data_IF_493926427523
#
_entry.id   IF_493926427523
#
_cell.length_a   1.000
_cell.length_b   1.000
_cell.length_c   1.000
_cell.angle_alpha   90.00
_cell.angle_beta   90.00
_cell.angle_gamma   90.00
#
_symmetry.space_group_name_H-M   'P 1'
#
loop_
_entity.id
_entity.type
_entity.pdbx_description
1 polymer ?
#
# COMPACT_ATOMS: atom_id res chain seq x y z
N UNK A 1 -6.13 59.88 12.19
CA UNK A 1 -7.37 59.42 12.98
C UNK A 1 -6.11 57.34 12.61
N UNK A 2 -5.93 57.27 13.75
CA UNK A 2 -5.52 55.72 14.52
C UNK A 2 -6.09 55.00 14.63
N UNK A 3 -6.16 53.70 14.52
CA UNK A 3 -6.73 52.73 14.39
C UNK A 3 -5.88 51.32 14.89
N UNK A 4 -5.32 51.50 16.18
CA UNK A 4 -4.93 50.16 16.69
C UNK A 4 -5.03 48.59 16.42
N UNK A 5 -4.92 48.45 16.01
CA UNK A 5 -5.20 46.14 15.57
C UNK A 5 -4.71 45.75 16.92
N UNK A 6 -5.00 45.62 17.99
CA UNK A 6 -4.13 44.57 18.71
C UNK A 6 -4.71 43.24 18.50
N UNK A 7 -3.37 42.53 18.08
CA UNK A 7 -3.67 40.97 17.67
C UNK A 7 -3.11 40.00 19.07
N UNK A 8 -3.89 39.48 19.48
CA UNK A 8 -3.80 38.09 20.12
C UNK A 8 -3.24 37.34 20.21
N UNK A 9 -1.68 37.17 20.11
CA UNK A 9 -1.22 35.67 19.98
C UNK A 9 -1.65 35.03 21.03
N UNK A 10 -2.85 34.12 20.85
CA UNK A 10 -3.06 33.22 21.82
C UNK A 10 -2.54 31.80 21.38
N UNK A 11 -0.89 31.58 21.73
CA UNK A 11 0.10 30.00 21.74
C UNK A 11 -0.92 28.84 22.25
N UNK A 12 -1.30 28.32 21.37
CA UNK A 12 -1.61 26.82 21.50
C UNK A 12 -0.72 25.90 21.79
N UNK A 13 -0.44 25.67 23.49
CA UNK A 13 0.37 24.58 23.53
C UNK A 13 -0.25 23.46 23.19
N UNK A 14 0.77 22.53 22.19
CA UNK A 14 0.43 21.64 21.96
C UNK A 14 0.73 20.01 23.35
N UNK A 15 -0.29 19.61 23.68
CA UNK A 15 0.02 18.69 24.46
C UNK A 15 0.73 18.02 23.84
N UNK A 16 2.26 17.61 24.26
CA UNK A 16 2.81 16.11 23.53
C UNK A 16 1.83 14.76 23.84
N UNK A 17 2.23 13.96 23.01
CA UNK A 17 1.05 13.13 23.13
C UNK A 17 1.97 12.03 24.36
N UNK A 18 0.88 11.99 25.49
CA UNK A 18 0.53 11.06 26.28
C UNK A 18 0.95 9.71 25.71
N UNK A 19 2.11 9.08 25.99
CA UNK A 19 2.19 7.69 25.97
C UNK A 19 0.92 6.90 26.79
N UNK A 20 0.55 5.87 25.96
CA UNK A 20 -0.47 4.99 26.23
C UNK A 20 0.30 3.39 26.98
N UNK A 21 0.60 3.15 28.62
CA UNK A 21 1.18 2.62 29.26
C UNK A 21 0.55 1.52 29.54
N UNK A 22 -0.90 1.24 28.65
CA UNK A 22 -1.50 0.40 29.58
C UNK A 22 -1.44 -0.53 28.08
N UNK A 23 -1.40 -0.11 26.93
CA UNK A 23 -1.07 -0.65 25.59
C UNK A 23 0.09 -1.26 25.52
N UNK A 24 1.14 -0.24 25.78
CA UNK A 24 2.48 -0.52 25.74
C UNK A 24 2.90 -2.28 26.77
N UNK A 25 2.16 -2.23 27.83
CA UNK A 25 2.56 -3.09 28.96
C UNK A 25 1.26 -4.37 28.13
N UNK A 26 0.17 -4.66 27.50
CA UNK A 26 -0.55 -5.27 26.83
C UNK A 26 0.20 -6.03 26.11
N UNK A 27 0.78 -5.37 25.08
CA UNK A 27 1.34 -5.88 23.95
C UNK A 27 2.71 -6.41 24.21
N UNK A 28 3.33 -6.00 25.23
CA UNK A 28 4.85 -6.26 25.98
C UNK A 28 4.86 -7.81 26.55
N UNK A 29 3.50 -7.86 27.37
CA UNK A 29 3.23 -9.64 27.74
C UNK A 29 2.40 -10.41 26.49
N UNK A 30 2.19 -10.26 25.48
CA UNK A 30 1.98 -11.04 24.57
C UNK A 30 3.00 -11.57 23.88
N UNK A 31 2.66 -12.76 23.45
CA UNK A 31 3.88 -13.54 22.73
C UNK A 31 3.43 -13.81 21.18
N UNK A 32 2.48 -13.59 20.76
CA UNK A 32 1.65 -14.02 19.53
C UNK A 32 0.48 -12.66 19.12
N UNK A 33 0.30 -12.38 18.12
CA UNK A 33 -0.45 -11.59 17.56
C UNK A 33 -0.78 -11.98 16.44
N UNK A 34 -2.51 -12.14 16.12
CA UNK A 34 -2.98 -12.20 14.68
C UNK A 34 -2.94 -10.81 14.29
N UNK A 35 -3.06 -10.70 12.86
CA UNK A 35 -2.82 -9.73 11.97
C UNK A 35 -3.77 -9.43 11.13
N UNK A 36 -4.52 -8.78 10.73
CA UNK A 36 -5.30 -8.08 9.66
C UNK A 36 -4.86 -7.56 8.82
N UNK A 37 -5.04 -7.53 7.96
CA UNK A 37 -4.46 -6.45 6.92
C UNK A 37 -5.15 -6.20 5.69
N UNK A 38 -5.82 -4.75 5.52
CA UNK A 38 -6.62 -4.21 4.43
C UNK A 38 -5.60 -3.91 3.71
N UNK A 39 -4.94 -4.06 2.52
CA UNK A 39 -3.60 -3.35 1.52
C UNK A 39 -4.99 -2.87 0.64
N UNK A 40 -4.05 -1.74 -0.04
CA UNK A 40 -5.31 -0.96 -0.39
C UNK A 40 -4.32 0.10 -1.60
N UNK A 41 -3.92 -0.56 -3.06
CA UNK A 41 -3.07 0.16 -4.20
C UNK A 41 -4.00 1.10 -4.48
N UNK A 42 -3.78 2.92 -4.60
CA UNK A 42 -3.89 3.86 -5.57
C UNK A 42 -3.01 4.59 -5.71
N UNK A 43 -3.29 4.70 -7.15
CA UNK A 43 -2.07 5.38 -7.89
C UNK A 43 -1.85 5.27 -9.54
N UNK A 44 -1.09 6.19 -9.89
CA UNK A 44 -0.95 6.42 -11.24
C UNK A 44 0.01 5.41 -11.80
N UNK A 45 -0.05 4.34 -12.57
CA UNK A 45 1.17 3.43 -12.95
C UNK A 45 0.88 2.91 -14.92
N UNK A 46 1.81 2.32 -15.15
CA UNK A 46 2.30 1.80 -15.97
C UNK A 46 0.85 0.43 -16.31
N UNK A 47 -0.14 0.80 -17.23
CA UNK A 47 -1.42 -0.80 -17.72
C UNK A 47 -0.96 -1.36 -18.68
N UNK A 48 0.03 -1.13 -19.57
CA UNK A 48 0.42 -1.71 -20.47
C UNK A 48 1.74 -2.75 -19.86
N UNK A 49 2.20 -3.65 -20.58
CA UNK A 49 3.68 -4.54 -20.25
C UNK A 49 4.22 -3.51 -20.70
N UNK A 50 4.31 -2.72 -22.08
CA UNK A 50 4.81 -2.18 -22.92
C UNK A 50 5.63 -0.81 -22.30
N UNK A 51 6.42 -0.53 -21.48
CA UNK A 51 6.77 0.90 -20.23
C UNK A 51 6.30 1.66 -21.13
N UNK A 52 6.10 3.19 -20.38
CA UNK A 52 5.10 4.37 -21.53
C UNK A 52 4.56 4.11 -22.35
N UNK A 53 3.82 3.57 -22.47
CA UNK A 53 3.04 2.96 -23.60
C UNK A 53 1.80 3.20 -23.69
N UNK A 54 1.19 2.97 -21.85
CA UNK A 54 -0.13 3.03 -21.86
C UNK A 54 0.16 3.38 -20.05
N UNK A 55 -0.33 4.70 -19.38
CA UNK A 55 -0.64 4.54 -17.86
C UNK A 55 -1.82 4.77 -17.44
N UNK A 56 -1.99 5.06 -16.21
CA UNK A 56 -3.61 4.91 -15.88
C UNK A 56 -3.19 5.39 -14.45
N UNK A 57 -4.62 5.95 -13.78
CA UNK A 57 -5.07 5.82 -12.46
C UNK A 57 -5.68 4.07 -11.67
N UNK A 58 -5.06 3.45 -11.57
CA UNK A 58 -5.42 2.01 -10.77
C UNK A 58 -5.43 1.87 -9.51
N UNK A 59 -6.61 1.32 -9.15
CA UNK A 59 -6.86 0.52 -7.67
C UNK A 59 -6.79 -0.82 -7.75
N UNK A 60 -6.26 -1.25 -6.65
CA UNK A 60 -6.54 -2.17 -6.24
C UNK A 60 -6.49 -3.01 -4.85
N UNK A 61 -6.71 -4.00 -4.43
CA UNK A 61 -7.08 -4.43 -3.03
C UNK A 61 -6.42 -5.71 -2.56
N UNK A 62 -6.18 -5.98 -1.56
CA UNK A 62 -5.91 -7.11 -1.02
C UNK A 62 -6.00 -7.33 0.20
N UNK A 63 -6.05 -8.85 0.95
CA UNK A 63 -6.46 -8.48 2.32
C UNK A 63 -5.53 -9.83 2.74
N UNK A 64 -5.24 -9.81 3.73
CA UNK A 64 -3.85 -10.67 4.53
C UNK A 64 -4.18 -11.09 5.99
N UNK A 65 -3.86 -12.15 6.11
CA UNK A 65 -4.52 -12.81 7.82
C UNK A 65 -3.08 -13.54 7.91
N UNK A 66 -2.56 -13.08 9.05
CA UNK A 66 -1.91 -14.16 9.84
C UNK A 66 -1.38 -13.84 11.16
N UNK A 67 -0.99 -15.29 11.76
CA UNK A 67 -0.50 -14.63 13.42
C UNK A 67 1.21 -14.85 13.55
N UNK A 68 1.59 -14.12 14.65
CA UNK A 68 2.78 -13.42 14.25
C UNK A 68 3.33 -13.98 16.11
N UNK A 69 4.69 -14.12 15.73
CA UNK A 69 5.20 -14.37 17.50
C UNK A 69 5.82 -12.87 17.28
N UNK A 70 5.65 -12.71 18.11
CA UNK A 70 6.05 -11.03 18.63
C UNK A 70 7.91 -11.33 19.34
N UNK A 71 8.13 -12.27 20.08
CA UNK A 71 9.58 -12.61 20.33
C UNK A 71 10.74 -13.05 19.26
N UNK A 72 10.17 -13.83 18.33
CA UNK A 72 10.89 -15.06 17.69
C UNK A 72 11.04 -13.86 16.36
N UNK A 73 9.63 -13.16 16.25
CA UNK A 73 9.68 -12.52 14.89
C UNK A 73 9.31 -13.12 13.54
N UNK A 74 8.39 -14.23 14.06
CA UNK A 74 7.85 -15.00 12.88
C UNK A 74 6.33 -15.48 12.62
N UNK A 75 6.21 -15.84 11.64
CA UNK A 75 4.58 -16.31 11.54
C UNK A 75 4.60 -17.17 11.60
N UNK A 76 3.27 -17.74 12.73
CA UNK A 76 3.00 -18.99 13.50
C UNK A 76 1.59 -19.78 12.17
N UNK A 77 2.18 -20.55 11.71
CA UNK A 77 1.16 -21.32 10.54
C UNK A 77 0.95 -20.83 9.60
N UNK A 78 0.16 -21.07 8.52
CA UNK A 78 -0.19 -20.82 7.26
C UNK A 78 -0.40 -19.00 7.49
N UNK A 79 -0.33 -18.74 6.26
CA UNK A 79 -0.39 -17.31 5.92
C UNK A 79 -1.59 -16.88 4.91
N UNK A 80 -3.18 -16.39 4.93
CA UNK A 80 -4.20 -16.19 4.13
C UNK A 80 -3.91 -15.06 3.82
N UNK A 81 -4.52 -14.98 2.28
CA UNK A 81 -5.00 -14.04 1.34
C UNK A 81 -6.01 -13.87 0.29
N UNK A 82 -7.00 -12.71 0.19
CA UNK A 82 -7.84 -12.89 -0.74
C UNK A 82 -7.35 -11.65 -1.52
N UNK A 83 -7.31 -11.89 -2.77
CA UNK A 83 -7.39 -10.96 -3.82
C UNK A 83 -8.74 -10.51 -4.29
N UNK A 84 -8.25 -8.73 -4.52
CA UNK A 84 -9.33 -8.30 -5.10
C UNK A 84 -9.29 -7.83 -6.46
N UNK A 85 -9.88 -7.35 -7.06
CA UNK A 85 -10.04 -6.96 -8.24
C UNK A 85 -9.58 -5.60 -8.77
N UNK A 86 -8.71 -5.57 -9.83
CA UNK A 86 -8.08 -4.29 -10.35
C UNK A 86 -9.22 -3.34 -11.02
N UNK A 87 -9.38 -1.47 -10.61
CA UNK A 87 -9.88 -1.01 -11.53
C UNK A 87 -8.91 -0.04 -12.34
N UNK A 88 -9.06 0.55 -13.67
CA UNK A 88 -8.47 0.95 -14.63
C UNK A 88 -9.23 2.38 -14.77
N UNK A 89 -8.38 3.72 -14.70
CA UNK A 89 -9.32 4.81 -14.99
C UNK A 89 -7.70 5.86 -16.01
N UNK A 90 -8.22 6.74 -16.91
CA UNK A 90 -7.85 7.88 -16.92
C UNK A 90 -6.87 7.48 -18.05
N UNK A 91 -6.64 6.15 -18.77
CA UNK A 91 -5.84 6.00 -19.57
C UNK A 91 -5.40 7.17 -20.21
N UNK A 92 -3.96 6.78 -20.39
CA UNK A 92 -3.52 7.97 -21.76
C UNK A 92 -1.90 7.15 -22.18
N UNK A 93 -1.18 8.07 -22.92
CA UNK A 93 0.47 8.11 -23.25
C UNK A 93 1.49 8.38 -21.77
N UNK A 94 2.44 8.50 -21.75
CA UNK A 94 3.05 9.51 -20.94
C UNK A 94 3.83 9.91 -21.83
N UNK A 95 3.61 10.26 -23.22
CA UNK A 95 3.94 11.54 -23.99
C UNK A 95 2.79 12.07 -24.37
N UNK A 96 2.93 13.64 -24.08
CA UNK A 96 1.36 14.50 -24.05
C UNK A 96 0.84 14.34 -25.84
N UNK A 97 1.80 14.58 -26.84
CA UNK A 97 1.89 14.54 -28.22
C UNK A 97 1.09 12.77 -28.55
N UNK A 98 1.56 12.16 -28.04
CA UNK A 98 1.11 10.84 -28.05
C UNK A 98 -0.65 10.46 -28.45
N UNK A 99 -1.54 10.08 -29.01
CA UNK A 99 -3.18 9.48 -28.90
C UNK A 99 -3.20 8.76 -27.95
N UNK A 100 -4.15 8.74 -27.18
CA UNK A 100 -4.79 8.12 -26.20
C UNK A 100 -4.34 6.62 -26.59
N UNK A 101 -3.66 5.66 -25.75
CA UNK A 101 -4.15 4.15 -25.60
C UNK A 101 -5.20 4.09 -25.64
N UNK A 102 -5.81 2.53 -26.20
CA UNK A 102 -6.39 1.90 -25.98
C UNK A 102 -7.12 1.75 -24.51
N UNK A 103 -8.07 1.21 -23.72
CA UNK A 103 -8.46 0.82 -22.33
C UNK A 103 -7.75 -0.54 -22.08
N UNK A 104 -6.78 -0.85 -21.46
CA UNK A 104 -6.41 -2.25 -21.32
C UNK A 104 -7.78 -3.77 -20.78
N UNK A 105 -8.06 -4.28 -21.44
CA UNK A 105 -8.96 -5.18 -20.91
C UNK A 105 -8.58 -6.31 -19.93
N UNK A 106 -8.53 -6.61 -18.86
CA UNK A 106 -8.61 -7.43 -18.08
C UNK A 106 -7.04 -7.21 -17.54
N UNK A 107 -6.57 -6.04 -17.39
CA UNK A 107 -5.62 -5.28 -16.69
C UNK A 107 -5.98 -5.78 -15.04
N UNK A 108 -4.47 -6.68 -14.18
CA UNK A 108 -4.62 -6.55 -12.65
C UNK A 108 -3.54 -6.17 -12.16
N UNK A 109 -3.38 -5.16 -11.28
CA UNK A 109 -2.02 -4.87 -10.97
C UNK A 109 -1.26 -6.20 -10.22
N UNK A 110 -1.96 -6.42 -9.29
CA UNK A 110 -0.75 -7.54 -8.19
C UNK A 110 -2.08 -8.91 -7.84
N UNK A 111 -2.01 -9.69 -8.28
CA UNK A 111 -2.54 -11.13 -8.57
C UNK A 111 -1.61 -12.11 -6.96
N UNK A 112 -1.81 -12.23 -5.70
CA UNK A 112 -1.35 -12.82 -4.67
C UNK A 112 -1.09 -14.65 -4.97
N UNK A 113 -0.42 -15.00 -5.50
CA UNK A 113 -0.41 -16.65 -5.37
C UNK A 113 0.18 -17.60 -4.44
N UNK A 114 1.04 -17.09 -3.41
CA UNK A 114 1.87 -17.51 -2.50
C UNK A 114 2.13 -16.10 -1.32
N UNK A 115 1.91 -16.50 -0.20
CA UNK A 115 2.67 -15.53 1.03
C UNK A 115 3.12 -16.87 2.01
N UNK A 116 4.31 -16.25 2.48
CA UNK A 116 5.63 -16.70 3.08
C UNK A 116 6.45 -15.82 4.05
N UNK A 117 6.76 -15.95 4.91
CA UNK A 117 8.25 -15.26 5.47
C UNK A 117 9.33 -15.53 4.95
N UNK A 118 10.16 -14.38 4.57
CA UNK A 118 11.77 -14.53 4.32
C UNK A 118 12.68 -14.31 5.92
N UNK A 119 14.02 -14.27 5.58
CA UNK A 119 14.86 -14.49 6.20
C UNK A 119 15.19 -13.19 6.91
N UNK A 120 14.39 -12.43 6.48
CA UNK A 120 14.41 -11.32 7.07
C UNK A 120 13.16 -10.44 7.97
N UNK A 121 12.29 -11.76 8.01
CA UNK A 121 11.34 -11.39 8.91
C UNK A 121 9.90 -10.42 8.50
N UNK A 122 9.95 -10.49 6.90
CA UNK A 122 9.31 -10.00 6.00
C UNK A 122 7.94 -10.91 6.00
N UNK A 123 7.08 -10.80 5.42
CA UNK A 123 6.09 -11.68 5.04
C UNK A 123 5.92 -10.97 3.11
N UNK A 124 6.58 -12.14 2.60
CA UNK A 124 6.85 -11.93 1.30
C UNK A 124 5.65 -12.65 0.48
N UNK A 125 4.77 -11.74 -0.31
CA UNK A 125 3.43 -11.99 -1.33
C UNK A 125 4.27 -12.16 -2.69
N UNK A 126 3.98 -13.20 -3.00
CA UNK A 126 4.33 -13.85 -4.51
C UNK A 126 3.48 -14.16 -5.74
N UNK A 127 3.01 -13.02 -6.57
CA UNK A 127 1.79 -13.26 -7.56
C UNK A 127 2.49 -12.66 -8.52
N UNK A 128 1.70 -12.03 -9.38
CA UNK A 128 1.25 -12.08 -10.96
C UNK A 128 0.80 -10.26 -11.10
N UNK A 129 1.15 -9.59 -11.73
CA UNK A 129 0.72 -8.87 -12.75
C UNK A 129 0.05 -8.97 -14.23
N UNK A 130 -1.28 -9.01 -14.59
CA UNK A 130 -1.81 -9.39 -15.82
C UNK A 130 -1.25 -8.29 -16.35
N UNK A 131 -1.28 -8.17 -17.34
CA UNK A 131 -1.24 -7.16 -18.44
C UNK A 131 -2.75 -7.62 -19.70
N UNK A 132 -3.62 -7.05 -19.72
CA UNK A 132 -4.56 -6.73 -21.34
C UNK A 132 -4.23 -6.42 -22.47
N UNK A 133 -3.99 -7.50 -23.64
CA UNK A 133 -4.22 -6.50 -24.75
C UNK A 133 -5.15 -5.38 -24.96
N UNK A 134 -3.90 -4.26 -25.50
CA UNK A 134 -4.22 -3.02 -25.43
C UNK A 134 -3.12 -2.62 -27.06
N UNK A 135 -4.29 -1.49 -27.53
CA UNK A 135 -3.56 -0.46 -28.74
C UNK A 135 -2.72 0.55 -27.99
N UNK A 136 -1.15 0.78 -28.26
CA UNK A 136 -0.37 1.91 -28.00
C UNK A 136 0.28 2.41 -28.92
N UNK A 137 0.22 3.73 -28.74
CA UNK A 137 1.69 5.21 -29.57
C UNK A 137 2.79 4.35 -30.01
N UNK A 138 3.08 4.03 -30.76
CA UNK A 138 4.24 3.66 -31.02
C UNK A 138 5.45 4.64 -31.18
N UNK A 139 5.40 5.76 -32.22
CA UNK A 139 5.93 6.65 -32.03
C UNK A 139 5.70 7.90 -32.55
N UNK A 140 6.01 8.60 -31.54
CA UNK A 140 5.46 10.78 -31.18
C UNK A 140 6.58 11.11 -31.06
N UNK A 141 6.11 12.07 -32.27
CA UNK A 141 4.95 12.89 -32.74
C UNK A 141 5.04 12.43 -34.41
N UNK A 142 6.21 11.65 -34.94
CA UNK A 142 6.32 11.33 -36.31
C UNK A 142 5.44 10.24 -37.20
N UNK A 143 4.60 9.30 -36.44
CA UNK A 143 4.12 8.34 -37.19
C UNK A 143 2.86 8.67 -36.67
N UNK A 144 2.23 8.59 -35.49
CA UNK A 144 0.79 8.94 -34.81
C UNK A 144 0.36 7.19 -34.47
N UNK A 145 0.95 6.22 -35.51
CA UNK A 145 1.15 4.98 -35.32
C UNK A 145 0.32 3.96 -33.95
N UNK A 146 -0.65 3.48 -34.09
CA UNK A 146 -1.13 2.52 -32.88
C UNK A 146 -0.75 1.06 -33.49
N UNK A 147 -0.13 0.63 -32.73
CA UNK A 147 0.42 -0.68 -31.83
C UNK A 147 -0.13 -1.72 -30.96
N UNK A 148 -0.51 -2.81 -31.76
CA UNK A 148 -1.14 -3.88 -30.61
C UNK A 148 0.00 -4.23 -29.79
N UNK A 149 -0.24 -4.01 -28.74
CA UNK A 149 1.02 -4.94 -27.39
C UNK A 149 0.06 -5.90 -26.82
N UNK A 150 0.61 -7.48 -27.08
CA UNK A 150 -0.39 -8.45 -26.68
C UNK A 150 -0.31 -8.64 -24.85
N UNK A 151 -1.37 -9.35 -24.86
CA UNK A 151 -1.55 -9.36 -23.50
C UNK A 151 -0.38 -10.24 -22.37
N UNK A 152 0.29 -9.88 -21.35
CA UNK A 152 1.21 -10.81 -21.04
C UNK A 152 0.66 -10.56 -19.22
N UNK A 153 1.21 -12.15 -18.78
CA UNK A 153 1.67 -12.06 -17.43
C UNK A 153 2.83 -11.95 -16.82
N UNK A 154 3.48 -10.95 -15.84
CA UNK A 154 4.83 -11.01 -15.22
C UNK A 154 4.92 -11.28 -14.15
N UNK A 155 5.94 -12.36 -13.31
CA UNK A 155 6.06 -12.50 -12.04
C UNK A 155 5.85 -10.98 -10.72
N UNK A 156 5.49 -10.76 -9.69
CA UNK A 156 5.39 -9.88 -9.69
C UNK A 156 5.95 -10.01 -7.48
N UNK A 157 6.43 -9.27 -6.67
CA UNK A 157 6.45 -9.63 -5.41
C UNK A 157 6.59 -8.04 -4.56
N UNK A 158 5.90 -8.50 -3.42
CA UNK A 158 5.28 -7.39 -2.12
C UNK A 158 5.81 -7.65 -1.02
N UNK A 159 6.08 -6.75 -0.42
CA UNK A 159 6.80 -7.41 1.16
C UNK A 159 5.87 -6.23 2.00
N UNK A 160 5.71 -6.93 2.81
CA UNK A 160 4.91 -6.64 4.19
C UNK A 160 5.71 -6.36 5.41
N UNK A 161 6.27 -5.56 5.86
CA UNK A 161 7.26 -5.18 6.80
C UNK A 161 6.09 -5.14 8.00
N UNK A 162 6.09 -5.98 8.91
CA UNK A 162 5.13 -6.20 10.25
C UNK A 162 5.49 -5.02 11.46
N UNK A 163 4.48 -3.93 11.70
CA UNK A 163 4.88 -3.47 12.61
C UNK A 163 4.43 -3.62 14.15
N UNK A 164 5.53 -3.25 15.03
CA UNK A 164 5.44 -3.68 16.37
C UNK A 164 3.83 -3.52 17.19
N UNK A 165 3.23 -4.10 17.29
CA UNK A 165 2.19 -3.54 18.15
C UNK A 165 1.88 -2.99 19.35
N UNK A 166 3.72 -2.40 20.23
CA UNK A 166 3.76 -2.20 21.23
C UNK A 166 4.07 -0.28 20.75
N UNK A 167 4.11 -0.46 19.40
CA UNK A 167 4.22 1.22 18.66
C UNK A 167 2.81 2.04 19.38
N UNK A 168 1.73 0.73 19.22
CA UNK A 168 0.03 1.69 18.69
C UNK A 168 0.32 2.24 20.62
N UNK A 169 1.42 2.13 21.75
CA UNK A 169 1.16 2.62 22.66
C UNK A 169 1.59 4.13 22.61
N UNK A 170 2.89 4.40 21.80
CA UNK A 170 3.45 5.59 21.99
C UNK A 170 3.10 6.59 20.85
N UNK A 171 1.76 6.14 20.27
CA UNK A 171 1.48 7.29 18.94
C UNK A 171 2.05 7.76 17.72
N UNK A 172 3.15 8.45 18.06
CA UNK A 172 4.09 8.83 17.01
C UNK A 172 5.20 8.09 16.78
N UNK A 173 5.39 7.97 15.30
CA UNK A 173 6.95 6.90 14.95
C UNK A 173 8.06 7.42 14.34
N UNK A 174 8.01 8.60 14.03
CA UNK A 174 8.68 9.45 13.70
C UNK A 174 8.92 9.13 12.27
N UNK A 175 8.39 7.79 11.80
CA UNK A 175 8.34 8.10 10.05
C UNK A 175 7.18 8.43 9.87
N UNK A 176 7.08 9.26 8.74
CA UNK A 176 6.02 9.55 8.06
C UNK A 176 5.21 8.74 7.07
N UNK A 177 5.75 7.46 7.17
CA UNK A 177 4.53 6.91 5.79
C UNK A 177 4.55 5.52 7.39
N UNK A 178 4.40 5.26 8.58
CA UNK A 178 3.90 4.85 9.19
C UNK A 178 3.54 5.75 10.72
N UNK A 179 1.79 5.36 10.42
CA UNK A 179 0.90 6.29 10.96
C UNK A 179 0.07 5.28 12.15
N UNK A 180 -0.34 5.67 13.11
CA UNK A 180 -1.02 5.18 14.11
C UNK A 180 -2.56 5.58 14.11
N UNK A 181 -3.52 4.67 14.13
CA UNK A 181 -4.79 5.71 14.12
C UNK A 181 -4.94 6.02 15.65
N UNK A 182 -6.44 7.04 15.16
CA UNK A 182 -6.40 7.74 16.52
C UNK A 182 -7.04 7.03 17.59
N UNK A 183 -7.73 5.69 17.52
CA UNK A 183 -8.14 4.89 18.35
C UNK A 183 -7.14 3.85 18.74
N UNK A 184 -5.86 3.91 18.17
CA UNK A 184 -4.86 3.13 18.36
C UNK A 184 -4.75 1.80 18.22
N UNK A 185 -5.63 0.75 17.37
CA UNK A 185 -6.20 -0.16 16.88
C UNK A 185 -5.03 -0.75 15.53
N UNK A 186 -5.03 0.41 14.87
CA UNK A 186 -4.34 -0.17 13.49
C UNK A 186 -3.11 0.36 13.22
N UNK A 187 -2.59 0.28 12.51
CA UNK A 187 -1.06 1.04 11.85
C UNK A 187 -1.48 1.37 10.26
N UNK A 188 -1.34 2.12 9.93
CA UNK A 188 -1.27 2.91 8.11
C UNK A 188 0.25 3.20 7.93
N UNK A 189 0.50 2.15 7.06
CA UNK A 189 1.51 2.06 6.50
C UNK A 189 1.80 2.27 5.34
N UNK A 190 2.93 3.25 4.52
CA UNK A 190 2.54 3.48 3.14
C UNK A 190 4.09 2.86 2.50
N UNK A 191 4.09 2.13 1.29
CA UNK A 191 4.74 1.82 0.53
C UNK A 191 4.74 1.36 -0.92
N UNK A 192 5.36 1.95 -1.90
CA UNK A 192 4.97 1.68 -3.26
C UNK A 192 3.87 1.92 -3.96
N UNK A 193 3.02 2.46 -3.58
CA UNK A 193 1.65 2.83 -4.32
C UNK A 193 0.37 2.27 -3.00
N UNK A 194 1.34 1.22 -2.31
CA UNK A 194 0.26 0.31 -1.31
C UNK A 194 0.09 1.21 0.22
N UNK A 195 -0.63 1.29 0.71
CA UNK A 195 -1.59 1.81 1.61
C UNK A 195 -1.62 0.54 2.36
N UNK A 196 -1.66 0.28 3.26
CA UNK A 196 -1.35 -1.35 4.25
C UNK A 196 -2.32 -0.69 5.82
N UNK A 197 -3.44 -1.05 6.17
CA UNK A 197 -3.95 -1.37 7.25
C UNK A 197 -3.47 -2.51 8.41
N UNK A 198 -2.64 -2.27 9.13
CA UNK A 198 -2.64 -3.50 10.04
C UNK A 198 -3.24 -3.40 11.49
N UNK A 199 -4.43 -4.38 11.45
CA UNK A 199 -5.18 -4.20 12.85
C UNK A 199 -4.67 -5.83 13.53
N UNK A 200 -3.43 -5.57 14.98
CA UNK A 200 -3.27 -6.72 15.15
C UNK A 200 -4.24 -6.70 16.39
N UNK A 201 -4.75 -7.96 16.81
CA UNK A 201 -5.45 -8.51 18.03
C UNK A 201 -4.53 -9.42 18.43
N UNK A 202 -4.59 -10.11 19.81
CA UNK A 202 -4.28 -10.73 20.83
C UNK A 202 -4.98 -12.58 20.27
N UNK A 203 -4.02 -13.01 19.79
CA UNK A 203 -4.16 -14.24 19.64
C UNK A 203 -4.68 -14.84 20.66
N UNK A 204 -5.55 -16.18 20.79
CA UNK A 204 -6.05 -16.57 22.12
C UNK A 204 -4.94 -17.96 22.11
#
# INVERSE_FOLDING_TARGET
MFETLTAVAGMLAGAAPQIDMATVQKWARAEVASFHVDAVFDGWTGVSHQWGAAEGEVSDSLKVDFVWNLNQRKVVGDVKFSNGGSDVKGVRSSLKECPTPGMPSGYEHFTVNSAAQDFDGRIVLKGERAYGAVQVPLDCPSSMQMKSSPAKTVAATEYLAIPDPRMLGVGETGNPNVVVSKDRKTFVVKANGWTYAYTPILAK
#
